data_IF_806496947369
#
_entry.id   IF_806496947369
#
_cell.length_a   1.000
_cell.length_b   1.000
_cell.length_c   1.000
_cell.angle_alpha   90.00
_cell.angle_beta   90.00
_cell.angle_gamma   90.00
#
_symmetry.space_group_name_H-M   'P 1'
#
loop_
_entity.id
_entity.type
_entity.pdbx_description
1 polymer ?
#
# COMPACT_ATOMS: atom_id res chain seq x y z
N UNK A 1 33.05 -46.62 -8.68
CA UNK A 1 32.33 -45.75 -7.85
C UNK A 1 31.78 -44.41 -8.26
N UNK A 2 30.94 -43.89 -8.44
CA UNK A 2 30.87 -42.17 -9.11
C UNK A 2 31.10 -41.43 -7.58
N UNK A 3 32.23 -40.78 -7.97
CA UNK A 3 32.25 -39.69 -6.97
C UNK A 3 31.03 -38.90 -6.35
N UNK A 4 30.77 -38.31 -5.23
CA UNK A 4 29.17 -37.52 -4.50
C UNK A 4 29.44 -36.29 -5.53
N UNK A 5 28.30 -35.81 -6.12
CA UNK A 5 27.93 -34.88 -6.72
C UNK A 5 27.67 -33.72 -5.66
N UNK A 6 28.53 -32.95 -5.34
CA UNK A 6 28.79 -31.66 -4.82
C UNK A 6 27.77 -30.80 -5.39
N UNK A 7 26.17 -30.86 -3.96
CA UNK A 7 25.38 -29.63 -4.41
C UNK A 7 26.08 -28.28 -3.94
N UNK A 8 26.59 -27.40 -4.90
CA UNK A 8 27.19 -26.45 -4.74
C UNK A 8 25.86 -25.36 -4.27
N UNK A 9 25.19 -25.44 -2.99
CA UNK A 9 24.10 -24.57 -2.23
C UNK A 9 24.69 -22.78 -2.74
N UNK A 10 24.45 -22.47 -3.70
CA UNK A 10 24.38 -21.14 -3.81
C UNK A 10 23.82 -20.00 -3.00
N UNK A 11 24.25 -20.11 -1.80
CA UNK A 11 23.72 -18.67 -0.55
C UNK A 11 23.41 -17.40 -1.37
N UNK A 12 21.86 -17.70 -1.69
CA UNK A 12 20.87 -16.85 -2.68
C UNK A 12 21.36 -15.81 -1.67
N UNK A 13 21.72 -14.75 -1.09
CA UNK A 13 21.19 -13.65 -0.34
C UNK A 13 20.32 -13.28 -0.45
N UNK A 14 19.13 -13.44 0.11
CA UNK A 14 17.73 -12.95 -0.30
C UNK A 14 17.60 -11.56 0.20
N UNK A 15 17.50 -10.59 -1.00
CA UNK A 15 17.35 -8.85 -0.19
C UNK A 15 15.76 -9.24 0.71
N UNK A 16 16.19 -8.05 1.65
CA UNK A 16 15.20 -7.77 2.58
C UNK A 16 13.64 -7.80 1.88
N UNK A 17 12.64 -8.50 2.33
CA UNK A 17 11.07 -7.74 1.73
C UNK A 17 11.56 -5.83 2.48
N UNK A 18 10.86 -5.28 2.11
CA UNK A 18 10.50 -4.35 2.21
C UNK A 18 8.64 -4.08 2.63
N UNK A 19 8.67 -4.11 4.08
CA UNK A 19 7.40 -4.18 4.58
C UNK A 19 7.12 -2.61 4.67
N UNK A 20 5.41 -2.47 4.32
CA UNK A 20 4.70 -1.30 4.29
C UNK A 20 3.52 -1.16 5.34
N UNK A 21 3.36 -0.87 6.81
CA UNK A 21 2.73 -0.50 7.40
C UNK A 21 1.50 0.25 6.81
N UNK A 22 0.24 -0.01 6.18
CA UNK A 22 -1.01 0.83 5.74
C UNK A 22 -1.80 1.37 6.73
N UNK A 23 -1.35 2.47 7.49
CA UNK A 23 -2.13 3.39 7.89
C UNK A 23 -3.19 4.05 7.50
N UNK A 24 -3.30 3.72 6.09
CA UNK A 24 -4.42 4.45 4.75
C UNK A 24 -5.24 5.96 5.91
N UNK A 25 -6.95 5.69 6.58
CA UNK A 25 -7.22 6.60 6.86
C UNK A 25 -7.82 5.92 8.33
N UNK A 26 -7.05 4.98 9.07
CA UNK A 26 -7.26 4.58 10.19
C UNK A 26 -7.01 5.74 11.28
N UNK A 27 -6.51 6.93 10.91
CA UNK A 27 -6.35 7.86 12.25
C UNK A 27 -7.76 8.45 12.10
N UNK A 28 -8.52 8.13 11.43
CA UNK A 28 -9.93 9.15 11.97
C UNK A 28 -10.08 10.76 11.80
N UNK A 29 -8.70 10.85 10.65
CA UNK A 29 -8.78 12.31 10.80
C UNK A 29 -8.40 13.37 12.16
N UNK A 30 -7.30 12.04 13.16
CA UNK A 30 -7.20 12.70 14.16
C UNK A 30 -5.36 12.69 13.92
N UNK A 31 -4.66 13.61 13.78
CA UNK A 31 -3.10 13.82 14.13
C UNK A 31 -2.46 12.90 15.04
N UNK A 32 -2.69 13.02 16.36
CA UNK A 32 -2.31 12.35 17.15
C UNK A 32 -2.40 10.57 17.19
N UNK A 33 -3.70 10.67 16.40
CA UNK A 33 -3.66 8.88 15.87
C UNK A 33 -3.02 8.50 15.30
N UNK A 34 -2.56 9.05 13.97
CA UNK A 34 -1.69 9.15 13.15
C UNK A 34 -0.37 8.96 13.43
N UNK A 35 -0.41 10.18 14.14
CA UNK A 35 1.02 10.06 15.15
C UNK A 35 1.93 9.15 15.75
N UNK A 36 0.85 8.30 16.62
CA UNK A 36 0.71 6.86 17.39
C UNK A 36 0.84 6.10 16.60
N UNK A 37 0.52 5.72 15.45
CA UNK A 37 0.79 4.73 14.56
C UNK A 37 2.06 5.01 13.86
N UNK A 38 2.82 5.56 13.41
CA UNK A 38 4.27 6.01 12.89
C UNK A 38 4.78 5.54 14.38
N UNK A 39 4.68 5.48 14.89
CA UNK A 39 5.50 5.08 16.51
C UNK A 39 5.37 3.53 16.69
N UNK A 40 3.79 3.20 16.48
CA UNK A 40 3.70 1.83 16.61
C UNK A 40 4.65 0.96 15.39
N UNK A 41 4.44 1.47 14.45
CA UNK A 41 5.27 0.88 13.03
C UNK A 41 6.26 0.44 13.01
N UNK A 42 7.05 1.55 13.93
CA UNK A 42 8.40 1.67 14.00
C UNK A 42 8.59 0.64 15.23
N UNK A 43 7.81 1.01 16.11
CA UNK A 43 8.10 -0.53 16.99
C UNK A 43 7.92 -1.71 16.32
N UNK A 44 6.99 -2.13 15.59
CA UNK A 44 6.34 -3.27 14.75
C UNK A 44 8.11 -3.80 14.30
N UNK A 45 8.90 -2.65 13.54
CA UNK A 45 9.94 -3.23 13.04
C UNK A 45 9.87 -2.58 11.22
N UNK A 46 8.62 -2.47 10.61
CA UNK A 46 8.29 -2.18 9.69
C UNK A 46 9.66 -0.87 9.02
N UNK A 47 9.28 -1.17 7.55
CA UNK A 47 10.42 0.20 7.18
C UNK A 47 9.50 1.02 6.77
N UNK A 48 8.31 1.19 6.47
CA UNK A 48 7.17 2.14 6.49
C UNK A 48 6.14 2.54 6.92
N UNK A 49 5.45 3.75 7.24
CA UNK A 49 3.79 3.35 7.67
C UNK A 49 3.47 4.74 6.30
N UNK A 50 2.19 3.65 6.24
CA UNK A 50 1.81 4.90 4.97
C UNK A 50 0.03 5.79 4.95
N UNK A 51 0.04 6.50 4.89
CA UNK A 51 -1.05 7.16 4.63
C UNK A 51 -1.97 7.28 3.49
N UNK A 52 -2.96 7.98 3.26
CA UNK A 52 -3.73 8.63 2.61
C UNK A 52 -3.40 10.03 2.23
N UNK A 53 -3.25 10.65 1.38
CA UNK A 53 -3.97 11.78 1.13
C UNK A 53 -4.88 12.30 0.33
N UNK A 54 -5.68 12.98 0.24
CA UNK A 54 -7.08 13.54 -0.37
C UNK A 54 -7.38 14.56 -0.24
N UNK A 55 -8.16 15.07 -1.07
CA UNK A 55 -9.00 16.68 -0.72
C UNK A 55 -10.47 15.92 -0.92
N UNK A 56 -11.25 15.76 0.03
CA UNK A 56 -12.42 14.72 0.16
C UNK A 56 -13.66 15.94 -1.21
N UNK A 57 -13.30 17.21 -1.11
CA UNK A 57 -13.87 17.62 -2.60
C UNK A 57 -13.57 17.16 -3.92
N UNK A 58 -12.73 16.79 -3.74
CA UNK A 58 -11.61 16.75 -5.20
C UNK A 58 -11.78 14.90 -5.76
N UNK A 59 -12.12 14.13 -4.34
CA UNK A 59 -11.70 12.69 -4.62
C UNK A 59 -13.51 12.23 -4.87
N UNK A 60 -14.54 12.78 -4.73
CA UNK A 60 -15.91 12.23 -4.95
C UNK A 60 -16.66 13.26 -5.10
N UNK A 61 -17.94 13.20 -5.95
CA UNK A 61 -18.92 13.81 -6.04
C UNK A 61 -19.48 13.94 -5.21
N UNK A 62 -20.55 14.72 -4.57
CA UNK A 62 -21.07 15.24 -3.30
C UNK A 62 -22.34 13.89 -3.50
N UNK A 63 -22.75 13.31 -4.30
CA UNK A 63 -23.76 12.57 -5.02
C UNK A 63 -23.39 10.85 -4.92
N UNK A 64 -22.26 10.70 -4.90
CA UNK A 64 -21.38 9.27 -4.63
C UNK A 64 -22.05 8.69 -3.45
N UNK A 65 -22.21 7.47 -3.90
CA UNK A 65 -23.10 6.20 -2.81
C UNK A 65 -21.48 5.77 -2.30
N UNK A 66 -21.60 5.42 -1.11
CA UNK A 66 -20.44 4.19 -0.40
C UNK A 66 -20.46 3.48 -0.94
N UNK A 67 -19.09 2.21 -0.85
CA UNK A 67 -19.48 1.05 -0.92
C UNK A 67 -20.19 0.21 -0.23
N UNK A 68 -20.62 -1.00 -0.30
CA UNK A 68 -21.31 -1.94 0.69
C UNK A 68 -20.39 -2.18 1.82
N UNK A 69 -19.34 -2.28 2.11
CA UNK A 69 -18.49 -2.52 2.78
C UNK A 69 -17.76 -1.22 3.76
N UNK A 70 -18.58 0.10 3.31
CA UNK A 70 -18.07 0.86 4.31
C UNK A 70 -19.45 1.56 4.57
N UNK A 71 -20.73 1.17 3.76
CA UNK A 71 -21.76 0.99 5.06
C UNK A 71 -21.57 0.07 5.92
N UNK A 72 -21.54 -0.88 6.06
CA UNK A 72 -21.13 -1.59 7.06
C UNK A 72 -20.37 -1.00 8.28
N UNK A 73 -19.58 -0.19 8.12
CA UNK A 73 -18.62 -0.10 9.26
C UNK A 73 -18.66 1.87 9.71
N UNK A 74 -19.66 2.26 8.50
CA UNK A 74 -19.95 3.90 9.13
C UNK A 74 -21.31 4.15 9.12
N UNK A 75 -21.92 5.41 8.83
CA UNK A 75 -22.97 5.98 9.27
C UNK A 75 -23.47 5.95 8.07
N UNK A 76 -25.06 5.44 8.44
CA UNK A 76 -25.72 5.06 6.81
C UNK A 76 -26.50 6.02 6.12
N UNK A 77 -26.47 7.02 6.76
CA UNK A 77 -27.22 8.48 6.64
C UNK A 77 -26.24 9.80 5.93
N UNK A 78 -24.41 9.43 5.82
CA UNK A 78 -24.29 10.48 4.90
C UNK A 78 -23.71 9.70 3.96
N UNK A 79 -23.19 10.68 3.30
CA UNK A 79 -22.73 10.65 1.99
C UNK A 79 -21.20 10.25 1.97
N UNK A 80 -21.07 10.03 1.11
CA UNK A 80 -19.50 8.97 0.63
C UNK A 80 -18.22 10.50 0.99
N UNK A 81 -19.01 11.39 0.39
CA UNK A 81 -18.03 13.03 0.53
C UNK A 81 -17.90 13.43 2.18
N UNK A 82 -18.97 13.18 3.07
CA UNK A 82 -19.17 13.52 4.60
C UNK A 82 -18.22 12.95 5.40
N UNK A 83 -18.67 11.81 4.88
CA UNK A 83 -17.34 10.69 5.79
C UNK A 83 -15.59 10.81 5.48
N UNK A 84 -15.44 11.04 4.18
CA UNK A 84 -14.45 11.14 3.06
C UNK A 84 -13.44 12.82 3.86
N UNK A 85 -14.65 13.59 4.17
CA UNK A 85 -14.06 14.67 4.87
C UNK A 85 -13.49 15.18 6.17
N UNK A 86 -14.36 13.61 7.25
CA UNK A 86 -14.17 13.08 8.67
C UNK A 86 -12.64 12.73 8.47
N UNK A 87 -12.49 12.35 7.67
CA UNK A 87 -11.30 11.12 7.56
C UNK A 87 -9.63 12.14 7.00
N UNK A 88 -10.41 12.97 5.94
CA UNK A 88 -8.91 14.01 6.10
C UNK A 88 -7.89 15.01 7.10
N UNK A 89 -6.77 14.91 7.04
CA UNK A 89 -5.94 15.57 7.51
C UNK A 89 -5.11 16.55 6.51
N UNK A 90 -4.74 17.72 6.95
CA UNK A 90 -3.99 18.84 6.14
C UNK A 90 -2.87 18.53 5.72
N UNK A 91 -2.49 19.28 4.61
CA UNK A 91 -1.14 19.07 4.04
C UNK A 91 -0.09 19.40 5.23
N UNK A 92 -0.35 20.37 6.08
CA UNK A 92 0.51 20.59 7.20
C UNK A 92 0.62 19.50 8.14
N UNK A 93 -0.40 18.73 8.55
CA UNK A 93 -0.30 17.40 9.16
C UNK A 93 0.04 16.61 8.99
N UNK A 94 0.10 16.07 7.61
CA UNK A 94 1.16 15.53 6.37
C UNK A 94 2.72 16.13 7.21
N UNK A 95 2.83 17.07 6.66
CA UNK A 95 4.21 17.67 6.64
C UNK A 95 4.60 17.27 8.14
N UNK A 96 4.16 17.34 9.29
CA UNK A 96 4.15 17.13 10.34
C UNK A 96 4.63 15.63 10.82
N UNK A 97 3.58 15.04 10.16
CA UNK A 97 3.97 13.73 9.99
C UNK A 97 5.11 12.92 9.37
N UNK A 98 5.53 13.64 8.58
CA UNK A 98 6.82 13.31 7.55
C UNK A 98 7.71 13.53 8.99
N UNK A 99 7.85 14.58 9.34
CA UNK A 99 8.99 15.28 10.29
C UNK A 99 9.45 14.34 11.26
N UNK A 100 8.00 13.59 11.94
CA UNK A 100 8.07 12.59 12.84
C UNK A 100 8.35 11.71 12.45
N UNK A 101 7.92 11.00 11.46
CA UNK A 101 8.47 9.33 10.95
C UNK A 101 10.62 9.63 10.34
N UNK A 102 10.27 11.04 10.30
CA UNK A 102 12.16 11.14 9.95
C UNK A 102 12.88 11.31 11.49
N UNK A 103 12.21 11.98 12.27
CA UNK A 103 13.31 11.30 13.91
C UNK A 103 13.29 9.85 14.55
N UNK A 104 12.08 9.14 13.92
CA UNK A 104 12.29 7.77 14.11
C UNK A 104 12.99 6.97 13.58
N UNK A 105 13.34 7.74 12.38
CA UNK A 105 13.98 6.47 11.46
C UNK A 105 13.20 5.74 10.51
N UNK A 106 12.30 6.21 9.81
CA UNK A 106 11.10 5.07 9.47
C UNK A 106 11.00 5.51 8.46
N UNK A 107 10.56 5.44 7.11
CA UNK A 107 10.12 5.52 5.94
C UNK A 107 8.53 6.25 6.28
N UNK A 108 7.99 7.40 5.62
CA UNK A 108 7.34 7.96 5.50
C UNK A 108 6.46 7.94 4.09
N UNK A 109 5.33 7.32 4.00
CA UNK A 109 4.96 6.98 2.53
C UNK A 109 3.09 7.68 2.63
N UNK A 110 2.76 8.09 1.76
CA UNK A 110 1.28 8.19 1.25
C UNK A 110 1.21 8.15 -0.12
N UNK A 111 -0.07 7.59 -0.41
CA UNK A 111 -1.08 7.40 -1.43
C UNK A 111 -1.48 8.44 -1.72
N UNK A 112 -1.34 9.59 -3.07
CA UNK A 112 -2.50 10.84 -2.95
C UNK A 112 -3.80 9.94 -4.02
N UNK A 113 -4.99 11.00 -4.39
CA UNK A 113 -5.66 10.44 -5.04
C UNK A 113 -6.32 12.27 -5.64
N UNK A 114 -5.72 13.19 -5.73
CA UNK A 114 -5.70 14.01 -6.16
C UNK A 114 -4.75 14.54 -7.04
N UNK A 115 -4.82 15.49 -7.82
CA UNK A 115 -3.34 16.22 -7.95
C UNK A 115 -2.76 17.33 -7.65
N UNK A 116 -3.62 17.98 -6.45
CA UNK A 116 -3.28 18.81 -5.41
C UNK A 116 -2.64 18.05 -4.44
N UNK A 117 -3.30 16.87 -4.20
CA UNK A 117 -2.19 15.49 -3.20
C UNK A 117 -0.77 15.38 -4.09
N UNK A 118 -1.27 15.20 -5.09
CA UNK A 118 0.30 14.14 -6.12
C UNK A 118 1.77 15.85 -5.88
N UNK A 119 1.09 16.93 -6.02
CA UNK A 119 1.84 18.30 -5.96
C UNK A 119 2.75 18.16 -4.56
N UNK A 120 2.10 18.33 -3.49
CA UNK A 120 2.08 18.38 -2.48
C UNK A 120 3.47 17.07 -1.99
N UNK A 121 2.71 15.89 -1.83
CA UNK A 121 3.59 14.75 -1.61
C UNK A 121 5.08 14.82 -2.49
N UNK A 122 5.02 15.00 -3.73
CA UNK A 122 6.12 15.34 -4.84
C UNK A 122 7.30 16.28 -4.22
N UNK A 123 6.97 17.39 -2.99
CA UNK A 123 7.61 18.37 -2.41
C UNK A 123 8.04 17.83 -1.05
N UNK A 124 7.69 16.69 -0.48
CA UNK A 124 7.43 15.91 0.71
C UNK A 124 8.54 14.82 0.89
N UNK A 125 9.47 14.95 -0.12
CA UNK A 125 10.88 13.69 -0.65
C UNK A 125 10.27 12.01 -0.08
N UNK A 126 8.97 11.66 -0.55
CA UNK A 126 8.88 10.11 -0.25
C UNK A 126 9.86 9.35 -1.32
N UNK A 127 10.53 8.23 -0.77
CA UNK A 127 11.17 7.46 -1.51
C UNK A 127 10.82 6.85 -2.39
N UNK A 128 9.10 7.18 -2.64
CA UNK A 128 8.93 6.36 -4.11
C UNK A 128 7.50 6.69 -4.18
N UNK A 129 6.66 6.24 -5.29
CA UNK A 129 5.24 6.76 -5.23
C UNK A 129 4.37 5.09 -5.00
N UNK A 130 3.55 5.01 -4.49
CA UNK A 130 2.50 4.55 -4.13
C UNK A 130 0.80 4.47 -4.90
N UNK A 131 0.94 4.00 -6.14
CA UNK A 131 0.17 3.45 -6.60
C UNK A 131 -1.19 2.39 -6.79
N UNK A 132 -2.57 3.24 -6.05
CA UNK A 132 -3.45 2.49 -6.35
C UNK A 132 -3.44 1.27 -7.07
N UNK A 133 -4.89 0.02 -6.89
CA UNK A 133 -5.05 -0.38 -8.15
C UNK A 133 -6.07 0.63 -9.02
N UNK A 134 -7.43 1.71 -8.33
CA UNK A 134 -7.93 2.19 -9.05
C UNK A 134 -7.50 3.39 -9.60
N UNK A 135 -6.06 3.96 -9.59
CA UNK A 135 -5.64 4.69 -10.37
C UNK A 135 -5.21 4.34 -11.87
N UNK A 136 -4.98 2.89 -12.09
CA UNK A 136 -4.33 2.46 -13.27
C UNK A 136 -4.87 3.00 -14.29
N UNK A 137 -5.70 2.63 -14.76
CA UNK A 137 -6.39 3.88 -16.04
C UNK A 137 -6.87 5.52 -15.88
N UNK A 138 -6.03 5.84 -14.98
CA UNK A 138 -6.25 6.98 -14.90
C UNK A 138 -4.73 7.83 -15.61
N UNK A 139 -5.05 8.09 -16.91
CA UNK A 139 -3.86 8.41 -17.59
C UNK A 139 -3.33 9.93 -16.97
N UNK A 140 -4.49 10.81 -16.52
CA UNK A 140 -3.48 11.74 -16.19
C UNK A 140 -2.94 12.21 -15.11
N UNK A 141 -3.26 10.82 -13.89
CA UNK A 141 -3.03 10.63 -12.89
C UNK A 141 -1.63 10.28 -12.88
N UNK A 142 -0.97 9.05 -13.83
CA UNK A 142 -0.22 8.22 -14.12
C UNK A 142 1.11 9.42 -14.93
N UNK A 143 0.47 10.15 -16.00
CA UNK A 143 1.60 11.16 -16.82
C UNK A 143 1.88 11.98 -15.77
N UNK A 144 0.92 12.69 -14.63
CA UNK A 144 1.40 13.38 -13.73
C UNK A 144 2.50 12.75 -12.99
N UNK A 145 2.31 11.57 -12.20
CA UNK A 145 3.50 10.66 -11.58
C UNK A 145 4.58 10.49 -12.02
N UNK A 146 4.69 10.06 -13.49
CA UNK A 146 5.39 9.83 -14.26
C UNK A 146 6.61 11.09 -14.39
N UNK A 147 5.96 11.94 -14.52
CA UNK A 147 7.22 13.75 -14.52
C UNK A 147 7.96 13.47 -13.44
N UNK A 148 7.93 13.04 -12.43
CA UNK A 148 8.61 13.11 -10.86
C UNK A 148 9.74 12.16 -11.58
N UNK A 149 10.20 11.05 -12.02
CA UNK A 149 10.63 10.23 -12.56
C UNK A 149 11.28 9.32 -10.91
N UNK A 150 10.84 9.55 -10.02
CA UNK A 150 10.70 8.78 -8.40
C UNK A 150 10.14 7.21 -8.91
N UNK A 151 11.04 6.40 -8.51
CA UNK A 151 10.38 4.77 -8.52
C UNK A 151 8.92 4.89 -8.27
N UNK A 152 8.29 3.32 -8.90
CA UNK A 152 6.78 3.16 -8.21
C UNK A 152 6.54 2.16 -7.75
N UNK A 153 5.61 1.89 -6.78
CA UNK A 153 5.03 0.81 -6.71
C UNK A 153 3.77 0.80 -6.97
N UNK A 154 2.86 -0.13 -7.92
CA UNK A 154 1.97 0.00 -8.38
C UNK A 154 1.21 -1.50 -8.35
N UNK A 155 0.09 -1.21 -7.60
CA UNK A 155 -1.05 -2.65 -7.36
C UNK A 155 -1.91 -2.31 -8.77
N UNK A 156 -2.65 -3.76 -8.38
CA UNK A 156 -2.68 -4.35 -9.39
C UNK A 156 -4.04 -5.15 -9.76
N UNK A 157 -4.85 -4.92 -8.60
CA UNK A 157 -6.06 -5.46 -7.78
C UNK A 157 -7.12 -5.00 -9.15
N UNK A 158 -8.08 -5.93 -9.27
CA UNK A 158 -9.40 -6.00 -10.41
C UNK A 158 -9.32 -5.69 -11.79
N UNK A 159 -7.42 -5.29 -11.75
CA UNK A 159 -6.59 -4.91 -13.50
C UNK A 159 -6.74 -6.43 -14.58
N UNK A 160 -6.82 -5.78 -15.66
CA UNK A 160 -6.60 -7.20 -16.60
C UNK A 160 -5.30 -6.65 -16.89
N UNK A 161 -4.18 -8.24 -17.68
CA UNK A 161 -2.93 -7.45 -18.14
C UNK A 161 -3.02 -6.63 -18.74
N UNK A 162 -3.91 -6.57 -19.91
CA UNK A 162 -4.04 -5.23 -20.94
C UNK A 162 -3.62 -3.72 -20.11
N UNK A 163 -4.57 -3.63 -18.90
CA UNK A 163 -4.49 -2.27 -18.21
C UNK A 163 -3.27 -2.42 -17.51
N UNK A 164 -2.75 -3.33 -16.75
CA UNK A 164 -1.40 -2.80 -16.36
C UNK A 164 -0.21 -2.83 -17.78
N UNK A 165 -0.40 -3.75 -18.66
CA UNK A 165 0.45 -3.40 -19.78
C UNK A 165 0.45 -1.76 -20.29
N UNK A 166 -0.86 -1.54 -20.69
CA UNK A 166 -1.45 0.17 -21.02
C UNK A 166 -0.41 1.20 -19.67
N UNK A 167 -0.50 0.72 -18.48
CA UNK A 167 -0.17 1.74 -17.12
C UNK A 167 1.17 1.79 -17.25
N UNK A 168 1.93 0.39 -17.71
CA UNK A 168 3.27 0.66 -18.07
C UNK A 168 3.98 1.15 -19.39
N UNK A 169 3.19 1.55 -19.90
CA UNK A 169 3.46 2.04 -21.34
C UNK A 169 3.78 3.87 -20.90
N UNK A 170 3.36 4.23 -19.73
CA UNK A 170 3.26 5.73 -19.06
C UNK A 170 4.97 5.64 -18.45
N UNK A 171 5.31 4.99 -17.63
CA UNK A 171 7.07 4.91 -17.62
C UNK A 171 7.45 4.02 -18.34
N UNK A 172 7.72 4.23 -19.60
CA UNK A 172 8.16 3.25 -20.55
C UNK A 172 10.00 3.60 -20.45
N UNK A 173 10.13 4.94 -20.30
CA UNK A 173 11.42 5.63 -19.85
C UNK A 173 11.74 5.41 -18.38
N UNK A 174 11.20 4.20 -17.44
CA UNK A 174 11.95 3.98 -16.31
C UNK A 174 12.53 2.61 -16.69
N UNK A 175 13.70 2.75 -15.98
CA UNK A 175 14.02 1.31 -15.47
C UNK A 175 13.58 0.52 -15.05
N UNK A 176 13.64 -0.87 -15.10
CA UNK A 176 12.68 -2.21 -14.73
C UNK A 176 12.55 -2.59 -13.17
N UNK A 177 14.05 -1.90 -12.62
CA UNK A 177 14.26 -1.98 -11.27
C UNK A 177 13.65 -0.94 -10.46
N UNK A 178 13.41 0.14 -11.14
CA UNK A 178 12.77 1.19 -10.24
C UNK A 178 10.75 0.98 -10.37
N UNK A 179 10.12 0.22 -10.94
CA UNK A 179 9.32 -0.17 -10.71
C UNK A 179 8.68 -1.79 -10.28
N UNK A 180 7.85 -1.82 -9.17
CA UNK A 180 7.23 -3.12 -8.42
C UNK A 180 5.96 -2.74 -8.94
N UNK A 181 5.40 -4.31 -9.04
CA UNK A 181 3.96 -4.07 -9.30
C UNK A 181 3.46 -5.45 -8.13
N UNK A 182 2.34 -4.62 -7.63
CA UNK A 182 2.03 -5.61 -6.11
C UNK A 182 0.64 -6.37 -6.72
N UNK A 183 0.77 -7.87 -6.62
CA UNK A 183 -0.88 -8.36 -6.53
C UNK A 183 -1.04 -8.10 -5.22
N UNK A 184 -2.97 -7.83 -5.74
CA UNK A 184 -3.64 -7.48 -4.36
C UNK A 184 -5.31 -8.03 -4.92
N UNK A 185 -6.32 -8.25 -3.76
CA UNK A 185 -7.46 -8.34 -3.77
C UNK A 185 -8.15 -6.98 -3.49
N UNK A 186 -9.52 -6.94 -3.91
CA UNK A 186 -9.99 -5.57 -3.38
C UNK A 186 -11.12 -5.76 -2.60
N UNK A 187 -11.77 -6.96 -2.15
CA UNK A 187 -12.31 -7.18 -1.02
C UNK A 187 -11.22 -6.92 0.33
N UNK A 188 -12.21 -6.56 1.56
CA UNK A 188 -12.01 -6.33 2.71
C UNK A 188 -12.67 -6.80 3.87
N UNK A 189 -12.34 -7.99 4.14
CA UNK A 189 -11.40 -8.60 4.03
C UNK A 189 -11.00 -9.56 3.03
N UNK A 190 -10.34 -10.17 2.47
CA UNK A 190 -10.04 -10.76 1.33
C UNK A 190 -10.36 -12.53 1.37
N UNK A 191 -11.06 -13.08 1.54
CA UNK A 191 -11.17 -14.51 1.83
C UNK A 191 -9.82 -15.36 1.12
N UNK A 192 -9.71 -15.95 1.79
CA UNK A 192 -8.25 -17.04 1.60
C UNK A 192 -8.16 -18.01 -0.11
N UNK A 193 -9.01 -18.43 -0.07
CA UNK A 193 -9.58 -18.78 -1.46
C UNK A 193 -9.29 -18.10 -2.50
N UNK A 194 -9.59 -16.79 -2.49
CA UNK A 194 -9.12 -15.86 -3.43
C UNK A 194 -8.08 -15.07 -4.15
N UNK A 195 -7.22 -15.41 -2.47
CA UNK A 195 -5.73 -14.68 -2.92
C UNK A 195 -4.58 -15.00 -4.08
N UNK A 196 -4.68 -16.05 -4.27
CA UNK A 196 -4.34 -16.54 -5.72
C UNK A 196 -2.46 -15.93 -6.21
N UNK A 197 -1.73 -16.52 -5.03
CA UNK A 197 -0.40 -15.51 -4.97
C UNK A 197 0.60 -16.32 -6.07
N UNK A 198 0.01 -17.08 -6.79
CA UNK A 198 0.85 -17.39 -8.52
C UNK A 198 0.75 -16.17 -9.17
N UNK A 199 -0.22 -15.18 -9.09
CA UNK A 199 -0.54 -14.24 -9.67
C UNK A 199 0.82 -13.29 -10.22
N UNK A 200 1.22 -13.42 -9.00
CA UNK A 200 2.64 -12.51 -8.67
C UNK A 200 3.99 -13.25 -9.77
N UNK A 201 4.12 -14.16 -9.91
CA UNK A 201 4.78 -14.85 -10.39
C UNK A 201 4.60 -14.69 -12.06
N UNK A 202 3.27 -14.77 -12.61
CA UNK A 202 2.57 -14.06 -13.90
C UNK A 202 3.12 -12.55 -14.05
N UNK A 203 2.89 -12.06 -13.18
CA UNK A 203 3.20 -10.11 -13.35
C UNK A 203 4.92 -10.14 -13.50
N UNK A 204 5.49 -10.90 -12.58
CA UNK A 204 7.10 -10.79 -13.16
C UNK A 204 7.77 -11.65 -14.47
N UNK A 205 6.97 -12.61 -14.52
CA UNK A 205 7.96 -13.36 -15.52
C UNK A 205 7.26 -12.24 -17.18
N UNK A 206 5.54 -11.66 -17.37
CA UNK A 206 5.18 -11.06 -18.19
C UNK A 206 6.11 -9.60 -17.90
N UNK A 207 5.99 -9.13 -17.27
CA UNK A 207 6.47 -7.88 -17.17
C UNK A 207 8.01 -7.27 -17.20
N UNK A 208 8.58 -8.54 -16.64
CA UNK A 208 10.09 -8.22 -16.00
C UNK A 208 11.15 -7.79 -15.04
N UNK A 209 9.45 -7.36 -13.69
CA UNK A 209 9.78 -6.58 -13.17
C UNK A 209 9.65 -6.79 -11.92
N UNK A 210 10.21 -6.33 -10.42
CA UNK A 210 10.22 -6.32 -8.90
C UNK A 210 8.60 -7.03 -9.04
N UNK A 211 8.18 -7.81 -7.77
CA UNK A 211 6.98 -8.07 -7.64
C UNK A 211 6.60 -8.25 -5.99
N UNK A 212 5.20 -7.49 -5.56
CA UNK A 212 5.36 -8.07 -4.27
C UNK A 212 3.37 -8.12 -3.89
N UNK A 213 3.09 -8.11 -2.81
CA UNK A 213 1.87 -8.50 -2.42
C UNK A 213 0.94 -7.19 -1.55
N UNK A 214 0.11 -6.55 -2.08
CA UNK A 214 -0.87 -6.07 -1.19
C UNK A 214 -2.07 -6.79 -0.48
N UNK A 215 -2.28 -7.11 1.01
CA UNK A 215 -2.58 -8.02 1.41
C UNK A 215 -4.06 -7.32 2.17
N UNK A 216 -5.14 -8.15 1.96
CA UNK A 216 -6.11 -7.55 2.82
C UNK A 216 -7.00 -8.75 3.25
N UNK A 217 -6.24 -9.55 3.24
CA UNK A 217 -7.06 -10.94 4.38
C UNK A 217 -6.61 -10.38 5.71
N UNK A 218 -7.26 -11.89 6.47
CA UNK A 218 -7.25 -11.07 8.10
C UNK A 218 -6.02 -12.33 8.32
N UNK A 219 -5.24 -12.17 9.32
CA UNK A 219 -3.90 -12.54 9.96
C UNK A 219 -2.70 -12.46 9.02
N UNK A 220 -1.67 -13.15 9.02
CA UNK A 220 -0.32 -13.07 8.92
C UNK A 220 0.31 -13.82 7.74
N UNK A 221 -0.20 -15.50 7.76
CA UNK A 221 0.09 -16.13 7.04
C UNK A 221 0.37 -16.10 5.43
N UNK A 222 -0.64 -15.05 4.87
CA UNK A 222 -0.75 -14.80 3.71
C UNK A 222 0.83 -13.78 3.07
N UNK A 223 0.69 -12.51 4.20
CA UNK A 223 2.09 -12.19 3.41
C UNK A 223 3.55 -12.90 3.72
N UNK A 224 3.21 -13.88 4.65
CA UNK A 224 4.43 -14.59 5.27
C UNK A 224 4.77 -16.06 3.64
N UNK A 225 3.64 -16.16 2.82
CA UNK A 225 3.82 -17.05 2.13
C UNK A 225 4.17 -16.08 0.99
N UNK A 226 3.38 -14.95 0.90
CA UNK A 226 4.11 -13.88 -0.15
C UNK A 226 5.22 -13.78 -0.48
N UNK A 227 6.23 -13.75 0.66
CA UNK A 227 7.77 -13.84 0.46
C UNK A 227 8.65 -14.58 0.27
N UNK A 228 8.16 -16.23 1.04
CA UNK A 228 8.46 -17.11 0.41
C UNK A 228 8.09 -17.27 -0.91
N UNK A 229 7.29 -17.21 -1.69
CA UNK A 229 7.11 -17.13 -2.98
C UNK A 229 7.57 -15.88 -4.27
N UNK A 230 8.51 -14.89 -3.00
CA UNK A 230 9.62 -14.61 -3.72
C UNK A 230 8.71 -12.72 -3.91
N UNK A 231 7.89 -12.43 -2.84
CA UNK A 231 7.64 -10.69 -3.28
C UNK A 231 8.57 -10.15 -2.43
N UNK A 232 9.01 -9.19 -2.92
CA UNK A 232 10.16 -7.90 -2.44
C UNK A 232 9.56 -6.83 -1.50
N UNK A 233 8.14 -6.55 -1.80
CA UNK A 233 6.94 -5.82 -1.09
C UNK A 233 6.07 -6.40 -0.67
N UNK A 234 5.89 -5.99 0.57
CA UNK A 234 4.78 -6.53 1.30
C UNK A 234 3.91 -4.98 1.95
N UNK A 235 2.87 -5.27 1.55
CA UNK A 235 2.25 -3.68 2.17
C UNK A 235 0.51 -4.50 2.84
N UNK A 236 0.53 -4.16 4.15
CA UNK A 236 -0.70 -4.71 4.97
C UNK A 236 -1.19 -3.66 5.55
N UNK A 237 -2.94 -3.64 5.60
CA UNK A 237 -3.66 -2.55 6.42
C UNK A 237 -2.89 -2.99 7.97
N UNK A 238 -3.36 -1.72 8.87
CA UNK A 238 -2.36 -1.29 10.28
C UNK A 238 -3.86 -0.53 11.08
N UNK A 239 -4.03 -0.70 12.06
CA UNK A 239 -4.48 -0.32 13.15
C UNK A 239 -4.04 -0.37 14.33
N UNK A 240 -4.47 0.72 15.21
CA UNK A 240 -3.93 0.81 16.71
C UNK A 240 -5.07 -0.20 17.62
N UNK A 241 -6.32 -0.17 17.22
CA UNK A 241 -7.50 -0.89 17.36
C UNK A 241 -8.86 -1.58 16.50
N UNK A 242 -9.21 -2.64 16.27
CA UNK A 242 -9.74 -2.84 15.28
C UNK A 242 -11.49 -2.70 15.47
N UNK A 243 -11.72 -2.04 16.69
CA UNK A 243 -13.20 -1.78 17.36
C UNK A 243 -13.42 -0.23 16.94
N UNK A 244 -12.33 0.57 17.04
CA UNK A 244 -12.34 2.05 16.10
C UNK A 244 -13.36 2.09 15.20
N UNK A 245 -14.35 3.09 14.87
CA UNK A 245 -15.17 3.17 13.75
C UNK A 245 -14.05 3.87 12.70
N UNK A 246 -14.47 3.21 11.47
CA UNK A 246 -13.99 3.02 10.26
C UNK A 246 -13.97 2.80 9.54
N UNK A 247 -13.73 2.79 7.86
CA UNK A 247 -14.00 1.53 6.95
C UNK A 247 -12.64 0.63 6.77
N UNK A 248 -11.83 0.40 7.77
CA UNK A 248 -10.71 -0.17 6.94
C UNK A 248 -9.87 -1.07 8.75
N UNK A 249 -10.32 -0.55 9.39
CA UNK A 249 -10.03 -1.26 11.21
C UNK A 249 -10.36 -2.50 10.62
N UNK A 250 -10.94 -3.81 10.37
CA UNK A 250 -11.75 -4.55 10.64
C UNK A 250 -10.95 -5.36 9.87
N UNK A 251 -10.62 -5.12 8.91
CA UNK A 251 -9.16 -5.73 8.17
C UNK A 251 -7.82 -5.43 8.24
N UNK A 252 -7.10 -4.58 8.99
CA UNK A 252 -6.38 -4.45 9.73
C UNK A 252 -5.51 -5.65 10.86
N UNK A 253 -4.03 -5.35 10.20
CA UNK A 253 -3.37 -6.13 11.60
C UNK A 253 -3.43 -4.87 12.97
N UNK A 254 -3.37 -5.36 14.02
CA UNK A 254 -3.33 -4.74 15.71
C UNK A 254 -1.65 -4.49 15.80
N UNK A 255 -0.76 -3.56 16.65
CA UNK A 255 0.63 -3.61 16.68
C UNK A 255 1.16 -4.88 16.99
N UNK A 256 0.81 -5.84 17.82
CA UNK A 256 1.01 -7.31 18.27
C UNK A 256 1.29 -8.46 16.84
N UNK A 257 -0.18 -8.41 16.37
CA UNK A 257 0.61 -8.84 15.12
C UNK A 257 0.88 -8.56 13.98
N UNK A 258 1.17 -7.06 13.75
CA UNK A 258 2.14 -6.39 12.75
C UNK A 258 3.82 -6.65 13.04
N UNK A 259 4.19 -7.16 14.51
CA UNK A 259 5.14 -7.21 14.88
C UNK A 259 5.88 -8.58 14.65
N UNK A 260 4.93 -9.71 14.73
CA UNK A 260 5.09 -11.08 14.45
C UNK A 260 4.81 -11.05 12.74
N UNK A 261 4.12 -10.36 11.78
CA UNK A 261 4.22 -10.45 10.55
C UNK A 261 5.56 -9.95 10.16
N UNK A 262 6.25 -8.99 10.77
CA UNK A 262 7.94 -8.89 10.34
C UNK A 262 8.62 -9.50 11.10
N UNK A 263 8.31 -10.45 12.44
CA UNK A 263 9.43 -11.26 12.31
C UNK A 263 9.28 -12.56 11.19
N UNK A 264 8.11 -13.07 11.18
CA UNK A 264 7.92 -14.51 10.08
C UNK A 264 8.05 -14.03 8.96
#
# INVERSE_FOLDING_TARGET
MPLPMEIHVKRCRMERTYIIAEAGVNHNGDFELAKKMILEGKKAGVDAVKFQTFIASNLVSSTARKAEYQMKSTDHNESQQDMLKKLELSFKEFSLLKEYASELQIDFLSTPFDEESIEFLNGLGMPFWKIPSGEINNLPYLLKISQTKKPIVLSTGMCTIVEIEEALNVFADYKRENITLLHCNTEYPTPYYDVNLHAMKTLKEKFNVSVGYSDHTQGIEVPIAAVALGATVIEKHFTLDRNLPGPDHKASLEPSELGEMVMG
#
